data_IF_674733207895
#
_entry.id   IF_674733207895
#
_cell.length_a   1.000
_cell.length_b   1.000
_cell.length_c   1.000
_cell.angle_alpha   90.00
_cell.angle_beta   90.00
_cell.angle_gamma   90.00
#
_symmetry.space_group_name_H-M   'P 1'
#
loop_
_entity.id
_entity.type
_entity.pdbx_description
1 polymer ?
#
# COMPACT_ATOMS: atom_id res chain seq x y z
N UNK A 1 -39.67 -22.85 28.56
CA UNK A 1 -39.29 -21.63 28.05
C UNK A 1 -38.08 -22.24 27.05
N UNK A 2 -38.28 -22.61 26.50
CA UNK A 2 -36.89 -23.54 25.22
C UNK A 2 -36.59 -22.89 24.18
N UNK A 3 -37.21 -22.24 23.24
CA UNK A 3 -37.47 -21.88 21.93
C UNK A 3 -36.88 -20.45 21.38
N UNK A 4 -36.26 -19.94 22.73
CA UNK A 4 -35.11 -18.75 22.34
C UNK A 4 -33.67 -18.92 22.02
N UNK A 5 -32.77 -19.77 22.63
CA UNK A 5 -31.88 -20.26 22.30
C UNK A 5 -31.53 -20.66 20.96
N UNK A 6 -31.81 -21.30 20.35
CA UNK A 6 -31.70 -21.42 19.05
C UNK A 6 -31.54 -20.21 18.04
N UNK A 7 -32.56 -19.49 18.31
CA UNK A 7 -32.40 -18.49 17.63
C UNK A 7 -31.22 -17.67 18.13
N UNK A 8 -30.69 -17.28 19.30
CA UNK A 8 -29.43 -16.57 19.28
C UNK A 8 -28.40 -17.10 18.73
N UNK A 9 -28.19 -18.79 18.82
CA UNK A 9 -27.09 -18.92 18.12
C UNK A 9 -27.12 -19.29 16.63
N UNK A 10 -28.48 -18.55 15.74
CA UNK A 10 -27.84 -18.71 14.53
C UNK A 10 -28.31 -16.95 13.82
N UNK A 11 -28.31 -16.02 14.86
CA UNK A 11 -27.82 -14.81 14.18
C UNK A 11 -26.51 -14.32 14.55
N UNK A 12 -25.57 -15.44 15.96
CA UNK A 12 -24.55 -15.28 16.22
C UNK A 12 -23.59 -15.66 15.21
N UNK A 13 -24.01 -17.08 14.44
CA UNK A 13 -23.62 -17.34 13.64
C UNK A 13 -23.56 -17.22 11.93
N UNK A 14 -24.78 -16.62 12.03
CA UNK A 14 -24.75 -15.48 10.36
C UNK A 14 -24.20 -14.39 10.61
N UNK A 15 -23.68 -13.46 11.83
CA UNK A 15 -22.93 -12.98 11.87
C UNK A 15 -21.69 -12.22 11.58
N UNK A 16 -20.74 -14.08 12.48
CA UNK A 16 -19.56 -14.11 12.46
C UNK A 16 -19.04 -14.48 10.99
N UNK A 17 -20.12 -15.12 9.95
CA UNK A 17 -19.53 -15.69 8.64
C UNK A 17 -19.87 -14.30 7.85
N UNK A 18 -20.31 -13.43 8.01
CA UNK A 18 -20.73 -12.15 7.19
C UNK A 18 -19.71 -11.41 7.63
N UNK A 19 -19.04 -11.18 8.88
CA UNK A 19 -17.97 -10.31 9.16
C UNK A 19 -16.44 -11.13 8.24
N UNK A 20 -16.62 -12.79 8.46
CA UNK A 20 -15.33 -12.88 7.87
C UNK A 20 -15.26 -12.67 6.40
N UNK A 21 -15.94 -12.99 5.50
CA UNK A 21 -16.50 -12.67 3.79
C UNK A 21 -16.13 -11.29 4.12
N UNK A 22 -16.53 -10.15 4.40
CA UNK A 22 -15.97 -9.08 4.69
C UNK A 22 -14.71 -8.89 4.73
N UNK A 23 -14.16 -8.99 5.74
CA UNK A 23 -12.47 -8.90 6.21
C UNK A 23 -11.70 -10.07 5.40
N UNK A 24 -11.94 -10.62 4.65
CA UNK A 24 -11.51 -11.57 3.72
C UNK A 24 -11.35 -11.21 2.22
N UNK A 25 -12.40 -10.48 1.71
CA UNK A 25 -12.31 -9.34 0.59
C UNK A 25 -11.67 -7.97 0.68
N UNK A 26 -11.57 -7.65 2.26
CA UNK A 26 -10.64 -6.34 2.51
C UNK A 26 -9.47 -6.82 2.22
N UNK A 27 -8.78 -7.81 2.64
CA UNK A 27 -7.28 -8.40 2.76
C UNK A 27 -7.03 -8.44 0.75
N UNK A 28 -7.93 -8.95 0.42
CA UNK A 28 -7.43 -8.79 -1.17
C UNK A 28 -7.32 -7.93 -2.02
N UNK A 29 -8.60 -7.06 -1.55
CA UNK A 29 -8.34 -5.96 -1.92
C UNK A 29 -7.08 -4.85 -1.63
N UNK A 30 -6.54 -5.03 -0.11
CA UNK A 30 -5.56 -4.24 0.04
C UNK A 30 -4.31 -5.20 0.62
N UNK A 31 -3.63 -5.42 -0.40
CA UNK A 31 -2.16 -6.29 -0.10
C UNK A 31 -1.80 -4.87 0.72
N UNK A 32 -1.06 -5.64 1.96
CA UNK A 32 -0.37 -5.08 2.70
C UNK A 32 0.97 -4.73 1.76
N UNK A 33 1.32 -3.37 1.58
CA UNK A 33 2.62 -2.77 0.50
C UNK A 33 3.87 -3.93 1.57
N UNK A 34 4.73 -4.64 0.90
CA UNK A 34 5.65 -5.32 1.31
C UNK A 34 6.54 -4.23 2.30
N UNK A 35 6.81 -4.57 3.50
CA UNK A 35 7.74 -3.79 4.40
C UNK A 35 8.80 -3.23 3.34
N UNK A 36 9.25 -2.29 3.61
CA UNK A 36 10.63 -2.14 2.64
C UNK A 36 12.26 -1.76 3.61
N UNK A 37 12.60 -2.71 3.81
CA UNK A 37 13.65 -2.93 4.45
C UNK A 37 14.72 -2.03 4.08
N UNK A 38 14.90 -1.19 5.31
CA UNK A 38 16.15 -0.08 5.79
C UNK A 38 16.87 -0.09 4.87
N UNK A 39 17.48 -0.82 4.71
CA UNK A 39 18.79 -0.55 3.16
C UNK A 39 18.51 -0.24 2.09
N UNK A 40 17.14 -0.55 1.96
CA UNK A 40 16.48 -0.27 0.15
C UNK A 40 16.65 1.16 -0.01
N UNK A 41 16.50 1.94 0.90
CA UNK A 41 16.26 3.69 0.87
C UNK A 41 18.14 4.27 1.06
N UNK A 42 18.75 3.64 1.88
CA UNK A 42 20.20 3.76 2.03
C UNK A 42 20.97 3.32 1.27
N UNK A 43 20.68 2.50 0.36
CA UNK A 43 21.02 1.99 -0.79
C UNK A 43 21.01 2.80 -2.14
N UNK A 44 19.59 3.47 -2.57
CA UNK A 44 19.31 4.32 -3.09
C UNK A 44 19.62 5.64 -2.94
N UNK A 45 20.00 6.19 -1.80
CA UNK A 45 20.77 7.76 -1.24
C UNK A 45 21.29 7.39 -1.86
N UNK A 46 22.57 6.40 -1.55
CA UNK A 46 24.14 6.56 -2.05
C UNK A 46 24.11 6.62 -3.58
N UNK A 47 23.19 6.00 -4.14
CA UNK A 47 23.16 5.98 -5.98
C UNK A 47 22.84 7.52 -6.55
N UNK A 48 21.94 8.19 -5.68
CA UNK A 48 21.70 9.21 -5.78
C UNK A 48 22.25 10.47 -5.61
N UNK A 49 24.19 10.64 -4.75
CA UNK A 49 24.80 11.27 -4.57
C UNK A 49 24.97 12.33 -5.53
N UNK A 50 25.03 13.26 -5.63
CA UNK A 50 25.23 14.47 -6.57
C UNK A 50 23.64 14.87 -7.71
N UNK A 51 22.98 14.36 -7.22
CA UNK A 51 21.41 14.21 -8.06
C UNK A 51 20.44 15.37 -7.06
N UNK A 52 20.44 16.22 -7.09
CA UNK A 52 19.51 16.59 -6.13
C UNK A 52 17.94 16.43 -6.87
N UNK A 53 17.60 15.58 -7.94
CA UNK A 53 16.34 15.19 -8.39
C UNK A 53 16.34 13.55 -7.95
N UNK A 54 17.30 12.82 -7.57
CA UNK A 54 17.07 11.81 -7.51
C UNK A 54 17.14 11.26 -5.90
N UNK A 55 17.95 12.64 -5.25
CA UNK A 55 17.92 12.27 -3.58
C UNK A 55 16.77 13.18 -3.16
N UNK A 56 16.06 14.05 -4.05
CA UNK A 56 14.48 14.10 -3.41
C UNK A 56 13.46 13.02 -3.51
N UNK A 57 13.50 12.50 -5.35
CA UNK A 57 12.68 11.41 -4.79
C UNK A 57 13.12 10.30 -3.87
N UNK A 58 14.31 10.07 -3.85
CA UNK A 58 14.27 8.94 -2.92
C UNK A 58 13.90 8.95 -1.58
N UNK A 59 13.92 10.58 -1.01
CA UNK A 59 13.53 11.30 0.24
C UNK A 59 12.13 11.04 0.42
N UNK A 60 11.45 11.35 -0.63
CA UNK A 60 9.98 11.45 -0.72
C UNK A 60 9.66 9.83 -0.34
N UNK A 61 10.12 9.01 -1.37
CA UNK A 61 10.23 7.43 -1.27
C UNK A 61 10.35 7.02 -0.03
N UNK A 62 11.30 7.33 0.96
CA UNK A 62 11.28 6.73 2.13
C UNK A 62 10.66 7.27 3.31
N UNK A 63 10.14 8.52 3.23
CA UNK A 63 8.83 9.17 3.87
C UNK A 63 7.63 8.14 3.98
N UNK A 64 7.27 7.36 2.46
CA UNK A 64 6.04 7.31 2.26
C UNK A 64 6.35 5.59 2.20
N UNK A 65 7.35 5.67 2.65
CA UNK A 65 7.97 3.67 2.24
C UNK A 65 7.23 2.96 1.03
N UNK A 66 7.81 4.35 -0.21
CA UNK A 66 7.01 3.77 -1.47
C UNK A 66 8.42 3.08 -2.01
N UNK A 67 7.92 2.06 -2.76
CA UNK A 67 9.26 1.31 -3.78
C UNK A 67 9.06 1.75 -5.30
N UNK A 68 10.54 1.88 -6.02
CA UNK A 68 10.70 2.09 -7.82
C UNK A 68 9.03 1.19 -8.25
N UNK A 69 8.78 2.04 -8.95
CA UNK A 69 7.84 1.27 -10.03
C UNK A 69 8.64 0.21 -10.98
N UNK A 70 7.56 -0.71 -10.92
CA UNK A 70 8.21 -1.71 -11.80
C UNK A 70 7.90 -1.21 -13.28
N UNK A 71 8.75 -2.46 -14.26
CA UNK A 71 8.89 -1.91 -15.65
C UNK A 71 7.71 -1.64 -16.32
N UNK A 72 6.68 -2.59 -15.39
CA UNK A 72 5.00 -2.77 -16.05
C UNK A 72 4.14 -2.00 -15.25
N UNK A 73 4.73 -0.66 -14.65
CA UNK A 73 4.15 0.34 -14.34
C UNK A 73 3.85 -0.14 -12.52
N UNK A 74 2.74 0.91 -11.87
CA UNK A 74 2.15 0.57 -10.82
C UNK A 74 0.63 -0.52 -10.88
N UNK A 75 0.81 -0.78 -10.19
CA UNK A 75 -0.49 -1.90 -9.48
C UNK A 75 -2.01 -0.61 -9.70
N UNK A 76 -2.59 -1.40 -9.84
CA UNK A 76 -4.35 -1.01 -10.62
C UNK A 76 -4.06 -0.02 -8.55
N UNK A 77 -4.85 1.13 -8.74
CA UNK A 77 -5.35 2.16 -7.54
C UNK A 77 -3.46 2.44 -7.24
N UNK A 78 -2.96 2.53 -7.51
CA UNK A 78 -1.70 3.33 -7.82
C UNK A 78 -1.23 4.17 -8.52
N UNK A 79 -0.68 5.34 -8.52
CA UNK A 79 -0.74 6.38 -9.35
C UNK A 79 1.16 6.41 -9.78
N UNK A 80 1.89 6.65 -10.83
CA UNK A 80 2.96 7.00 -11.16
C UNK A 80 3.53 8.39 -10.11
N UNK A 81 4.41 8.69 -9.58
CA UNK A 81 5.10 10.00 -9.42
C UNK A 81 6.62 9.69 -9.30
N UNK A 82 6.85 11.16 -9.56
CA UNK A 82 8.21 11.07 -10.36
C UNK A 82 8.67 12.69 -9.69
N UNK A 83 8.30 13.60 -8.87
CA UNK A 83 8.32 14.66 -8.78
C UNK A 83 8.42 15.84 -9.57
N UNK A 84 8.43 16.02 -10.75
CA UNK A 84 8.28 16.41 -12.03
C UNK A 84 10.14 16.15 -11.94
N UNK A 85 10.50 15.43 -12.07
CA UNK A 85 11.89 15.06 -12.48
C UNK A 85 11.90 14.23 -13.42
N UNK A 86 11.87 14.55 -14.52
CA UNK A 86 11.82 13.64 -15.77
C UNK A 86 13.11 12.76 -15.79
N UNK A 87 13.86 12.86 -15.31
CA UNK A 87 15.42 12.20 -15.72
C UNK A 87 15.40 11.01 -14.45
N UNK A 88 14.90 11.50 -13.34
CA UNK A 88 14.78 10.74 -12.12
C UNK A 88 13.71 9.42 -11.49
N UNK A 89 13.93 8.64 -10.49
CA UNK A 89 13.31 7.96 -9.99
C UNK A 89 12.09 7.81 -9.84
N UNK A 90 11.12 6.69 -10.94
CA UNK A 90 9.40 6.69 -10.54
C UNK A 90 9.14 5.74 -9.88
N UNK A 91 7.91 6.37 -8.44
CA UNK A 91 7.56 5.45 -7.55
C UNK A 91 5.56 5.15 -8.18
N UNK A 92 5.20 4.23 -7.06
CA UNK A 92 3.98 4.08 -6.86
C UNK A 92 3.48 4.24 -5.46
N UNK A 93 2.71 5.31 -5.69
CA UNK A 93 2.12 5.83 -4.62
C UNK A 93 0.80 5.33 -4.60
N UNK A 94 -0.46 5.94 -3.51
CA UNK A 94 -2.15 5.39 -3.72
C UNK A 94 -1.97 6.89 -3.95
N UNK A 95 -3.37 7.03 -4.96
CA UNK A 95 -4.01 7.98 -5.31
C UNK A 95 -4.34 8.99 -4.16
N UNK A 96 -3.81 10.25 -3.76
CA UNK A 96 -3.78 11.24 -3.45
C UNK A 96 -4.83 11.65 -3.30
N UNK A 97 -5.73 11.42 -2.40
CA UNK A 97 -7.26 12.42 -1.96
C UNK A 97 -6.58 13.55 -2.57
N UNK A 98 -7.02 14.33 -3.70
CA UNK A 98 -6.46 15.60 -4.52
C UNK A 98 -5.75 16.61 -3.46
N UNK A 99 -4.84 16.96 -3.37
CA UNK A 99 -4.72 18.34 -3.13
C UNK A 99 -4.67 19.28 -4.80
#
# INVERSE_FOLDING_TARGET
>A
MKKNRYKLLWICGGLIGAILVVVAGWLVTHPAQPAVPLDYYQELAVRCEGDGCCEASAREMAQGSFRLAAQNGCRQGYQANSLKCPTSYHWCEPPSLAQ
#
